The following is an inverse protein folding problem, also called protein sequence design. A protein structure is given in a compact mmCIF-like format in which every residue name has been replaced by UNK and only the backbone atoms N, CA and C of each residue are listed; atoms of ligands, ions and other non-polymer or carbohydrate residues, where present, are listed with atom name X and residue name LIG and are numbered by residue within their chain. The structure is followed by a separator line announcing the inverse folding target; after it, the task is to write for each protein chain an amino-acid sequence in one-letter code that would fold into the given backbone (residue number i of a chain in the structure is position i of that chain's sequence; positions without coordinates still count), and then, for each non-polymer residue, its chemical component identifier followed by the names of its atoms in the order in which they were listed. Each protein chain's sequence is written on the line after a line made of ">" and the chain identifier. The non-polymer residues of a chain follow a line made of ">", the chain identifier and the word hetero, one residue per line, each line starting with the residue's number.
data_IF_520795231877
#
_entry.id   IF_520795231877
#
_cell.length_a   1.000
_cell.length_b   1.000
_cell.length_c   1.000
_cell.angle_alpha   90.00
_cell.angle_beta   90.00
_cell.angle_gamma   90.00
#
_symmetry.space_group_name_H-M   'P 1'
#
loop_
_entity.id
_entity.type
_entity.pdbx_description
1 polymer ?
#
# COMPACT_ATOMS: atom_id res chain seq x y z
N UNK A 1 -11.12 -23.14 17.16
CA UNK A 1 -10.69 -21.72 16.81
C UNK A 1 -11.10 -21.20 15.97
N UNK A 2 -12.22 -20.13 15.59
CA UNK A 2 -12.23 -19.46 14.22
C UNK A 2 -11.17 -18.01 14.31
N UNK A 3 -10.31 -18.12 13.42
CA UNK A 3 -10.17 -16.48 12.93
C UNK A 3 -10.52 -15.60 12.42
N UNK A 4 -11.08 -14.43 13.28
CA UNK A 4 -11.19 -13.13 12.61
C UNK A 4 -10.14 -11.98 11.78
N UNK A 5 -10.51 -12.30 10.63
CA UNK A 5 -9.84 -11.10 9.74
C UNK A 5 -10.65 -9.99 9.93
N UNK A 6 -9.97 -8.51 9.66
CA UNK A 6 -10.76 -7.22 9.42
C UNK A 6 -9.53 -6.47 8.68
N UNK A 7 -10.48 -6.55 7.44
CA UNK A 7 -9.77 -5.81 6.15
C UNK A 7 -10.71 -4.32 5.73
N UNK A 8 -9.47 -3.61 5.84
CA UNK A 8 -9.95 -2.08 4.88
C UNK A 8 -10.66 -2.58 4.02
N UNK A 9 -11.54 -1.85 3.21
CA UNK A 9 -12.81 -2.20 2.17
C UNK A 9 -13.42 -0.68 1.93
N UNK A 10 -12.87 -0.10 0.50
CA UNK A 10 -13.35 1.45 -0.19
C UNK A 10 -15.01 0.96 -0.97
N UNK A 11 -16.19 1.70 -0.07
CA UNK A 11 -17.27 1.44 -0.19
C UNK A 11 -17.77 2.10 -1.60
N UNK A 12 -18.70 1.91 -2.91
CA UNK A 12 -18.62 2.45 -3.74
C UNK A 12 -19.12 4.12 -3.88
N UNK A 13 -18.97 4.62 -2.64
CA UNK A 13 -18.56 5.85 -2.50
C UNK A 13 -17.34 6.80 -2.37
N UNK A 14 -16.62 5.76 -2.00
CA UNK A 14 -15.17 5.90 -1.52
C UNK A 14 -14.93 5.94 -0.25
N UNK A 15 -15.45 5.97 0.17
CA UNK A 15 -15.86 6.22 2.29
C UNK A 15 -14.71 4.67 2.58
N UNK A 16 -14.30 5.00 3.68
CA UNK A 16 -13.11 3.86 4.55
C UNK A 16 -14.41 3.08 5.15
N UNK A 17 -14.38 2.03 4.82
CA UNK A 17 -15.47 0.99 5.42
C UNK A 17 -14.59 -0.30 5.80
N UNK A 18 -15.07 -1.38 6.51
CA UNK A 18 -14.35 -2.46 7.11
C UNK A 18 -15.01 -3.82 6.86
N UNK A 19 -14.40 -4.84 6.70
CA UNK A 19 -15.05 -5.91 6.50
C UNK A 19 -14.12 -7.07 7.40
N UNK A 20 -15.34 -7.88 8.07
CA UNK A 20 -14.37 -8.78 9.12
C UNK A 20 -15.33 -9.97 8.50
N UNK A 21 -14.24 -11.21 8.64
CA UNK A 21 -14.27 -12.18 8.24
C UNK A 21 -13.93 -13.82 9.10
N UNK A 22 -15.04 -14.77 9.23
CA UNK A 22 -14.42 -15.85 9.90
C UNK A 22 -15.18 -17.13 9.26
N UNK A 23 -14.26 -17.42 8.58
CA UNK A 23 -14.68 -19.01 7.78
C UNK A 23 -15.54 -18.36 6.32
N UNK A 24 -16.56 -19.02 6.58
CA UNK A 24 -17.84 -18.80 5.81
C UNK A 24 -18.44 -17.72 5.82
N UNK A 25 -18.64 -16.90 7.24
CA UNK A 25 -19.31 -15.89 7.52
C UNK A 25 -18.46 -14.46 7.06
N UNK A 26 -18.91 -13.25 7.12
CA UNK A 26 -18.88 -12.17 7.29
C UNK A 26 -19.50 -11.29 7.52
N UNK A 27 -19.21 -9.63 7.57
CA UNK A 27 -19.60 -8.64 7.80
C UNK A 27 -19.25 -7.32 7.54
N UNK A 28 -19.98 -6.27 7.48
CA UNK A 28 -19.06 -4.76 7.17
C UNK A 28 -19.67 -3.91 8.15
N UNK A 29 -18.54 -3.12 8.04
CA UNK A 29 -19.60 -1.56 8.85
C UNK A 29 -18.14 -0.75 8.43
N UNK A 30 -18.58 0.60 9.33
CA UNK A 30 -17.79 1.72 9.22
C UNK A 30 -16.62 2.28 10.05
N UNK A 31 -16.59 0.63 10.84
CA UNK A 31 -15.49 1.17 11.53
C UNK A 31 -14.80 -1.07 11.94
N UNK A 32 -13.66 -1.12 12.07
CA UNK A 32 -13.61 -2.31 12.79
C UNK A 32 -14.06 -2.96 14.10
N UNK A 33 -14.71 -2.05 14.46
CA UNK A 33 -15.53 -2.55 15.56
C UNK A 33 -17.04 -2.74 15.33
N UNK A 34 -17.92 -1.92 14.03
CA UNK A 34 -18.81 -2.19 13.70
C UNK A 34 -18.99 -3.64 13.41
N UNK A 35 -17.68 -4.10 12.34
CA UNK A 35 -17.91 -5.20 11.15
C UNK A 35 -17.56 -6.17 12.20
N UNK A 36 -16.93 -5.96 13.37
CA UNK A 36 -16.44 -7.30 14.44
C UNK A 36 -17.72 -7.72 15.08
N UNK A 37 -18.78 -6.31 15.72
CA UNK A 37 -19.80 -6.71 16.23
C UNK A 37 -20.64 -7.11 15.40
N UNK A 38 -21.01 -7.00 14.26
CA UNK A 38 -21.78 -7.58 13.29
C UNK A 38 -21.45 -9.37 13.31
N UNK A 39 -19.90 -9.44 13.03
CA UNK A 39 -19.36 -10.93 12.86
C UNK A 39 -20.15 -11.62 13.76
N UNK A 40 -19.74 -11.03 15.20
CA UNK A 40 -20.17 -10.99 16.52
C UNK A 40 -21.78 -11.98 16.66
N UNK A 41 -22.96 -11.25 16.24
CA UNK A 41 -23.72 -11.57 16.58
C UNK A 41 -24.07 -12.53 15.52
N UNK A 42 -23.62 -12.87 14.20
CA UNK A 42 -24.15 -14.09 13.35
C UNK A 42 -22.91 -15.29 14.46
N UNK A 43 -21.68 -15.10 14.72
CA UNK A 43 -21.34 -16.02 15.52
C UNK A 43 -21.82 -16.66 16.77
N UNK A 44 -22.71 -15.94 17.56
CA UNK A 44 -23.37 -16.30 18.71
C UNK A 44 -22.55 -16.02 19.70
N UNK A 45 -22.65 -16.28 21.02
CA UNK A 45 -22.22 -16.64 22.41
C UNK A 45 -21.06 -17.13 22.39
N UNK A 46 -20.15 -16.92 22.04
CA UNK A 46 -19.00 -18.14 22.28
C UNK A 46 -18.26 -16.69 22.86
N UNK A 47 -17.23 -17.80 23.84
CA UNK A 47 -16.20 -16.56 24.37
C UNK A 47 -14.94 -16.41 23.98
N UNK A 48 -14.91 -15.64 23.43
CA UNK A 48 -13.74 -15.08 22.44
C UNK A 48 -12.63 -14.67 22.73
N UNK A 49 -11.88 -15.19 23.22
CA UNK A 49 -10.47 -15.08 22.94
C UNK A 49 -9.59 -14.38 21.80
N UNK A 50 -10.21 -13.40 21.50
CA UNK A 50 -9.28 -12.44 19.97
C UNK A 50 -7.84 -12.12 20.13
N UNK A 51 -8.06 -13.11 18.85
CA UNK A 51 -6.05 -12.18 18.83
C UNK A 51 -5.98 -11.24 17.78
N UNK A 52 -5.62 -9.92 18.13
CA UNK A 52 -5.81 -9.15 16.79
C UNK A 52 -4.11 -8.17 16.52
N UNK A 53 -4.10 -8.96 14.82
CA UNK A 53 -2.74 -8.56 14.17
C UNK A 53 -3.20 -7.38 13.48
N UNK A 54 -2.23 -6.32 13.74
CA UNK A 54 -2.35 -5.17 13.06
C UNK A 54 -1.08 -5.12 12.06
N UNK A 55 -1.06 -5.42 11.25
CA UNK A 55 -0.30 -5.00 9.84
C UNK A 55 -0.07 -3.49 9.75
N UNK A 56 0.67 -2.91 10.70
CA UNK A 56 1.37 -1.30 9.72
C UNK A 56 2.22 -1.61 8.33
N UNK A 57 1.73 -1.12 7.21
CA UNK A 57 1.52 -1.03 6.22
C UNK A 57 2.97 0.23 6.44
N UNK A 58 3.85 0.12 6.28
CA UNK A 58 4.56 1.32 6.69
C UNK A 58 5.44 1.80 5.14
N UNK A 59 5.26 3.13 4.58
CA UNK A 59 5.27 3.60 3.68
C UNK A 59 6.58 3.39 3.33
N UNK A 60 6.86 3.06 1.79
CA UNK A 60 8.21 2.66 1.17
C UNK A 60 9.38 3.67 1.93
N UNK A 61 10.31 2.86 2.76
CA UNK A 61 11.18 4.14 3.49
C UNK A 61 12.61 3.69 2.38
N UNK A 62 12.92 3.08 1.20
CA UNK A 62 13.91 2.92 0.72
C UNK A 62 13.88 3.88 -0.84
N UNK A 63 12.54 4.02 -0.72
CA UNK A 63 12.56 5.66 -2.20
C UNK A 63 11.55 5.88 -1.61
N UNK A 64 12.09 7.26 -1.26
CA UNK A 64 10.62 8.60 -0.64
C UNK A 64 10.03 8.93 -1.61
N UNK A 65 8.63 9.77 -0.88
CA UNK A 65 7.43 10.16 -1.85
C UNK A 65 8.14 11.38 -2.18
N UNK A 66 9.20 12.14 -2.01
CA UNK A 66 9.85 13.25 -2.45
C UNK A 66 10.65 12.81 -3.63
N UNK A 67 11.31 11.88 -3.66
CA UNK A 67 12.13 11.17 -4.68
C UNK A 67 11.37 10.51 -6.27
N UNK A 68 10.22 9.83 -5.77
CA UNK A 68 9.37 9.40 -6.92
C UNK A 68 8.72 10.87 -7.26
N UNK A 69 8.15 11.65 -6.80
CA UNK A 69 8.01 12.84 -7.43
C UNK A 69 8.71 13.11 -8.46
N UNK A 70 9.92 13.24 -7.65
CA UNK A 70 11.06 13.92 -8.49
C UNK A 70 11.37 13.56 -9.74
N UNK A 71 11.39 12.12 -9.34
CA UNK A 71 11.61 10.79 -10.47
C UNK A 71 10.46 11.03 -11.74
N UNK A 72 9.15 10.98 -11.69
CA UNK A 72 8.31 11.44 -12.07
C UNK A 72 7.92 13.02 -12.92
N UNK A 73 8.24 13.97 -12.34
CA UNK A 73 8.48 14.94 -13.23
C UNK A 73 9.29 15.10 -14.31
N UNK A 74 10.94 14.39 -13.82
CA UNK A 74 11.93 14.45 -15.15
C UNK A 74 11.69 13.28 -15.96
N UNK A 75 10.85 11.97 -15.91
CA UNK A 75 10.31 11.41 -16.81
C UNK A 75 9.33 11.83 -17.54
N UNK A 76 8.37 12.97 -17.19
CA UNK A 76 7.47 13.13 -17.88
C UNK A 76 8.66 14.53 -19.13
N UNK A 77 9.00 15.27 -18.47
CA UNK A 77 10.03 16.40 -19.23
C UNK A 77 11.05 15.38 -20.15
N UNK A 78 11.56 14.37 -19.65
CA UNK A 78 12.29 13.46 -20.89
C UNK A 78 11.15 13.06 -22.04
N UNK A 79 10.30 12.74 -21.69
CA UNK A 79 9.12 12.26 -22.78
C UNK A 79 8.71 13.41 -23.66
N UNK A 80 8.65 14.43 -22.95
CA UNK A 80 8.54 15.81 -23.80
C UNK A 80 9.56 16.26 -24.87
N UNK A 81 10.90 16.22 -24.31
CA UNK A 81 11.90 16.57 -24.96
C UNK A 81 12.31 15.33 -25.85
N UNK A 82 12.20 14.07 -25.54
CA UNK A 82 12.23 12.94 -26.69
C UNK A 82 10.81 13.29 -27.97
N UNK A 83 10.03 13.68 -27.13
CA UNK A 83 8.59 13.73 -28.65
C UNK A 83 8.70 14.62 -29.18
N UNK A 84 9.67 15.84 -29.22
CA UNK A 84 10.13 17.30 -29.54
C UNK A 84 11.30 17.05 -30.31
N UNK A 85 11.92 15.44 -30.14
CA UNK A 85 13.28 15.45 -30.80
C UNK A 85 14.46 16.42 -30.27
N UNK A 86 14.27 16.72 -28.83
CA UNK A 86 15.16 17.68 -28.19
C UNK A 86 15.63 16.20 -27.41
N UNK A 87 16.79 16.78 -26.57
CA UNK A 87 17.34 16.48 -25.35
C UNK A 87 17.16 17.09 -23.98
N UNK A 88 17.20 16.28 -22.76
CA UNK A 88 16.84 16.68 -21.38
C UNK A 88 18.62 17.75 -21.10
N UNK A 89 18.35 18.45 -20.59
CA UNK A 89 19.88 19.60 -20.39
C UNK A 89 20.35 18.51 -19.76
N UNK A 90 22.03 18.41 -19.44
CA UNK A 90 22.92 17.86 -18.93
C UNK A 90 22.76 17.76 -17.37
N UNK A 91 22.58 18.74 -16.45
CA UNK A 91 21.60 18.77 -15.28
C UNK A 91 20.69 17.81 -14.96
N UNK A 92 19.67 17.71 -15.67
CA UNK A 92 18.58 17.09 -15.73
C UNK A 92 18.46 15.67 -15.77
N UNK A 93 19.33 15.72 -17.26
CA UNK A 93 20.15 14.09 -17.39
C UNK A 93 20.70 13.56 -16.18
N UNK A 94 21.69 14.18 -16.00
CA UNK A 94 22.49 13.31 -14.68
C UNK A 94 21.86 13.90 -13.52
N UNK A 95 20.60 14.08 -13.24
CA UNK A 95 19.88 14.11 -12.20
C UNK A 95 18.84 12.77 -11.87
N UNK A 96 18.48 12.65 -13.44
CA UNK A 96 17.08 11.52 -13.53
C UNK A 96 17.69 9.98 -13.45
N UNK A 97 19.56 10.30 -13.79
CA UNK A 97 20.08 8.85 -14.06
C UNK A 97 20.64 8.69 -12.61
N UNK A 98 20.63 9.55 -11.59
CA UNK A 98 21.26 9.44 -10.12
C UNK A 98 19.47 8.69 -9.55
N UNK A 99 18.45 9.38 -10.06
CA UNK A 99 16.94 8.73 -9.29
C UNK A 99 16.98 7.46 -9.40
N UNK A 100 16.85 7.15 -11.01
CA UNK A 100 16.53 5.46 -11.42
C UNK A 100 17.86 4.84 -10.60
N UNK A 101 18.62 5.09 -10.64
CA UNK A 101 20.19 4.30 -9.79
C UNK A 101 19.65 4.01 -8.38
N UNK A 102 18.58 4.99 -7.99
CA UNK A 102 18.29 5.19 -6.58
C UNK A 102 17.01 4.17 -6.48
N UNK A 103 16.16 4.05 -7.62
CA UNK A 103 15.10 3.62 -7.27
C UNK A 103 15.35 2.01 -8.00
N UNK A 104 16.31 1.65 -8.63
CA UNK A 104 16.49 0.40 -9.00
C UNK A 104 17.16 -0.29 -8.18
N UNK A 105 18.12 -0.10 -7.24
CA UNK A 105 18.36 -0.18 -5.17
C UNK A 105 17.73 -0.58 -4.11
N UNK A 106 16.43 0.81 -3.85
CA UNK A 106 15.81 0.35 -3.62
C UNK A 106 14.76 -0.92 -4.00
N UNK A 107 14.40 -0.82 -5.32
CA UNK A 107 13.44 -2.18 -5.53
C UNK A 107 14.28 -3.61 -5.26
N UNK A 108 15.78 -3.79 -5.27
CA UNK A 108 16.81 -4.32 -5.02
C UNK A 108 16.68 -5.03 -3.15
N UNK A 109 16.66 -3.76 -2.79
CA UNK A 109 16.36 -4.18 -1.46
C UNK A 109 15.25 -4.39 -0.74
N UNK A 110 14.03 -3.94 -1.56
CA UNK A 110 12.25 -4.26 -1.60
C UNK A 110 12.30 -5.78 -1.52
N UNK A 111 13.31 -6.70 -2.33
CA UNK A 111 13.30 -7.77 -2.79
C UNK A 111 13.60 -8.52 -1.74
N UNK A 112 15.19 -8.51 -1.81
CA UNK A 112 15.85 -8.66 -0.56
C UNK A 112 15.04 -9.42 1.02
N UNK A 113 14.14 -8.14 1.56
CA UNK A 113 13.58 -8.04 2.62
C UNK A 113 12.37 -8.93 2.73
N UNK A 114 11.80 -8.65 1.11
CA UNK A 114 10.94 -9.89 1.20
C UNK A 114 11.26 -11.19 1.55
N UNK A 115 12.24 -11.60 0.74
CA UNK A 115 12.91 -12.87 0.62
C UNK A 115 13.33 -13.54 2.04
N UNK A 116 13.90 -12.53 3.31
CA UNK A 116 14.20 -12.56 4.63
C UNK A 116 12.78 -12.91 5.24
N UNK A 117 11.84 -12.49 4.92
CA UNK A 117 10.47 -12.16 5.61
C UNK A 117 9.73 -13.70 5.48
#
# INVERSE_FOLDING_TARGET
>A
MATVSILPISDPKGEKSYRALAGDKHSEGKTAGQALDALTAQLGEIEFSAIILIQSFQPDSLFGAEQQKRLSELMDLWRLARDQDQELSINQQQELDQLVEAELRAATARTSILMQS
#
